data_IF_024921810607
#
_entry.id   IF_024921810607
#
_cell.length_a   1.000
_cell.length_b   1.000
_cell.length_c   1.000
_cell.angle_alpha   90.00
_cell.angle_beta   90.00
_cell.angle_gamma   90.00
#
_symmetry.space_group_name_H-M   'P 1'
#
loop_
_entity.id
_entity.type
_entity.pdbx_description
1 polymer ?
#
# COMPACT_ATOMS: atom_id res chain seq x y z
N UNK A 1 -10.51 6.21 2.78
CA UNK A 1 -10.60 7.53 1.93
C UNK A 1 -10.94 7.87 0.44
N UNK A 2 -10.07 6.75 -0.08
CA UNK A 2 -10.53 6.20 -1.53
C UNK A 2 -9.31 7.80 -1.73
N UNK A 3 -8.32 8.85 -1.47
CA UNK A 3 -7.99 9.61 -1.96
C UNK A 3 -6.67 9.78 -3.24
N UNK A 4 -6.09 8.04 -2.60
CA UNK A 4 -4.69 7.59 -3.58
C UNK A 4 -5.80 7.28 -5.25
N UNK A 5 -6.88 6.43 -4.43
CA UNK A 5 -7.37 5.76 -6.01
C UNK A 5 -8.20 7.16 -6.96
N UNK A 6 -8.91 8.09 -6.03
CA UNK A 6 -9.30 9.34 -7.10
C UNK A 6 -7.79 9.85 -8.01
N UNK A 7 -6.56 9.85 -7.16
CA UNK A 7 -5.29 10.69 -7.67
C UNK A 7 -5.01 9.95 -8.92
N UNK A 8 -5.00 8.55 -8.76
CA UNK A 8 -4.69 7.58 -9.78
C UNK A 8 -5.64 7.53 -11.33
N UNK A 9 -6.77 7.37 -10.72
CA UNK A 9 -8.07 7.60 -11.44
C UNK A 9 -8.32 8.33 -12.43
N UNK A 10 -7.67 9.60 -12.18
CA UNK A 10 -7.53 10.69 -12.71
C UNK A 10 -5.84 10.84 -13.44
N UNK A 11 -5.09 10.18 -13.09
CA UNK A 11 -3.71 9.98 -13.97
C UNK A 11 -3.63 9.42 -14.84
N UNK A 12 -4.62 8.45 -14.72
CA UNK A 12 -4.83 7.01 -15.94
C UNK A 12 -6.13 6.82 -16.26
N UNK A 13 -6.67 7.17 -17.29
CA UNK A 13 -8.21 7.31 -16.98
C UNK A 13 -8.50 5.88 -18.08
N UNK A 14 -7.77 5.68 -18.47
CA UNK A 14 -7.82 3.71 -19.63
C UNK A 14 -8.05 2.54 -18.24
N UNK A 15 -7.89 3.31 -17.20
CA UNK A 15 -7.26 2.21 -15.88
C UNK A 15 -8.57 1.67 -15.12
N UNK A 16 -8.75 0.90 -14.96
CA UNK A 16 -9.79 0.40 -13.21
C UNK A 16 -8.72 0.29 -12.41
N UNK A 17 -9.51 0.77 -11.20
CA UNK A 17 -9.20 0.38 -9.95
C UNK A 17 -9.47 -0.10 -8.94
N UNK A 18 -9.04 -1.12 -8.26
CA UNK A 18 -9.37 -1.41 -7.16
C UNK A 18 -8.67 -1.45 -5.67
N UNK A 19 -10.01 -0.90 -4.63
CA UNK A 19 -9.48 -1.04 -3.37
C UNK A 19 -10.42 -1.82 -2.28
N UNK A 20 -9.54 -2.22 -1.25
CA UNK A 20 -10.21 -2.67 0.09
C UNK A 20 -9.54 -2.10 1.15
N UNK A 21 -10.61 -1.86 2.15
CA UNK A 21 -10.34 -0.79 3.33
C UNK A 21 -10.79 -2.35 4.78
N UNK A 22 -10.60 -2.69 5.97
CA UNK A 22 -10.95 -3.78 6.84
C UNK A 22 -12.24 -2.61 7.36
N UNK A 23 -12.21 -1.72 7.21
CA UNK A 23 -12.75 -0.74 7.97
C UNK A 23 -14.49 -0.09 6.96
N UNK A 24 -15.50 -0.43 7.94
CA UNK A 24 -16.40 -0.43 6.84
C UNK A 24 -16.81 1.45 6.97
N UNK A 25 -16.21 2.27 8.09
CA UNK A 25 -16.22 4.18 8.03
C UNK A 25 -15.33 4.67 6.97
N UNK A 26 -14.28 3.59 6.79
CA UNK A 26 -13.53 4.39 5.67
C UNK A 26 -13.84 3.74 4.25
N UNK A 27 -14.44 2.94 4.03
CA UNK A 27 -15.37 1.98 2.95
C UNK A 27 -16.32 3.62 2.77
N UNK A 28 -17.28 4.14 3.69
CA UNK A 28 -18.81 4.95 3.86
C UNK A 28 -18.26 6.16 3.22
N UNK A 29 -16.79 7.00 3.73
CA UNK A 29 -15.80 7.84 3.86
C UNK A 29 -15.25 7.86 1.92
N UNK A 30 -14.85 6.72 1.65
CA UNK A 30 -14.47 6.24 0.27
C UNK A 30 -15.36 6.56 -0.80
N UNK A 31 -16.50 5.75 -0.56
CA UNK A 31 -17.59 5.97 -1.32
C UNK A 31 -17.90 7.57 -1.66
N UNK A 32 -18.45 8.23 -0.42
CA UNK A 32 -18.46 9.38 -0.65
C UNK A 32 -17.44 10.84 -1.67
N UNK A 33 -16.48 9.47 -1.27
CA UNK A 33 -15.31 10.79 -1.82
C UNK A 33 -15.27 10.40 -3.81
N UNK A 34 -15.63 8.82 -3.86
CA UNK A 34 -15.61 8.50 -5.27
C UNK A 34 -17.15 9.43 -5.96
N UNK A 35 -18.52 9.47 -5.34
CA UNK A 35 -19.28 9.53 -5.79
C UNK A 35 -19.12 11.55 -5.94
N UNK A 36 -18.46 12.04 -5.58
CA UNK A 36 -17.90 13.52 -5.60
C UNK A 36 -17.14 14.03 -6.99
N UNK A 37 -16.51 12.75 -7.38
CA UNK A 37 -15.68 12.98 -8.46
C UNK A 37 -16.08 11.92 -9.22
N UNK A 38 -16.85 12.05 -9.39
CA UNK A 38 -17.74 10.58 -10.59
C UNK A 38 -16.75 9.62 -11.22
N UNK A 39 -16.48 8.75 -10.49
CA UNK A 39 -15.35 7.89 -10.90
C UNK A 39 -15.73 6.32 -10.13
N UNK A 40 -17.33 5.99 -10.17
CA UNK A 40 -18.13 4.65 -9.88
C UNK A 40 -17.99 3.71 -11.00
N UNK A 41 -17.67 3.98 -11.90
CA UNK A 41 -17.28 3.20 -12.89
C UNK A 41 -15.70 3.03 -13.01
N UNK A 42 -14.73 3.51 -12.62
CA UNK A 42 -13.55 2.49 -12.78
C UNK A 42 -12.77 2.48 -11.30
N UNK A 43 -13.49 2.72 -10.12
CA UNK A 43 -13.48 2.80 -8.60
C UNK A 43 -13.74 2.11 -8.02
N UNK A 44 -13.38 0.93 -7.97
CA UNK A 44 -14.27 -0.13 -7.37
C UNK A 44 -13.31 -0.63 -5.77
N UNK A 45 -14.46 0.06 -5.02
CA UNK A 45 -14.09 -0.26 -3.50
C UNK A 45 -15.12 -1.75 -2.98
N UNK A 46 -14.11 -2.46 -1.60
CA UNK A 46 -14.89 -3.72 -1.04
C UNK A 46 -14.19 -3.57 0.16
N UNK A 47 -15.11 -4.24 1.15
CA UNK A 47 -14.33 -4.36 2.45
C UNK A 47 -13.85 -5.67 2.67
N UNK A 48 -12.57 -5.60 3.20
CA UNK A 48 -11.77 -7.00 3.19
C UNK A 48 -10.31 -7.11 3.28
N UNK A 49 -9.78 -8.11 4.21
CA UNK A 49 -8.31 -7.75 4.07
C UNK A 49 -7.22 -8.45 3.71
N UNK A 50 -6.32 -7.42 3.73
CA UNK A 50 -5.28 -7.75 2.68
C UNK A 50 -4.42 -9.06 2.87
N UNK A 51 -4.55 -9.75 3.89
CA UNK A 51 -3.98 -11.45 4.39
C UNK A 51 -4.82 -12.29 3.79
N UNK A 52 -6.08 -12.10 3.00
CA UNK A 52 -6.68 -13.02 3.07
C UNK A 52 -8.11 -12.57 1.67
N UNK A 53 -7.58 -11.64 0.92
CA UNK A 53 -8.83 -10.66 -0.26
C UNK A 53 -8.15 -11.46 -1.16
N UNK A 54 -9.04 -11.92 -2.41
CA UNK A 54 -8.43 -12.57 -3.56
C UNK A 54 -9.75 -11.47 -4.10
N UNK A 55 -9.13 -10.78 -5.06
CA UNK A 55 -8.99 -9.56 -5.67
C UNK A 55 -10.26 -10.07 -7.36
N UNK A 56 -9.99 -11.42 -7.30
CA UNK A 56 -10.35 -11.77 -8.71
C UNK A 56 -11.66 -12.81 -8.66
N UNK A 57 -12.30 -12.83 -7.14
CA UNK A 57 -13.30 -13.77 -6.87
C UNK A 57 -14.58 -12.35 -6.54
N UNK A 58 -13.70 -11.58 -5.66
CA UNK A 58 -14.44 -10.45 -5.24
C UNK A 58 -15.03 -9.28 -6.30
N UNK A 59 -14.20 -8.91 -6.66
CA UNK A 59 -14.27 -7.99 -8.29
C UNK A 59 -14.58 -8.75 -9.77
N UNK A 60 -14.90 -10.17 -9.54
CA UNK A 60 -15.38 -10.68 -10.60
C UNK A 60 -14.14 -10.29 -11.89
N UNK A 61 -12.77 -10.45 -11.50
CA UNK A 61 -12.07 -10.42 -12.49
C UNK A 61 -11.69 -11.12 -13.13
N UNK A 62 -11.95 -10.79 -14.97
CA UNK A 62 -10.99 -12.03 -15.46
C UNK A 62 -9.82 -12.44 -15.95
N UNK A 63 -8.99 -11.19 -15.59
CA UNK A 63 -6.95 -11.17 -15.29
C UNK A 63 -6.93 -11.18 -14.20
N UNK A 64 -6.00 -11.54 -13.41
CA UNK A 64 -4.98 -11.21 -12.64
C UNK A 64 -4.85 -9.55 -12.20
N UNK A 65 -4.62 -9.04 -11.10
CA UNK A 65 -4.36 -8.05 -11.28
C UNK A 65 -2.68 -7.76 -11.16
N UNK A 66 -1.90 -7.17 -11.55
CA UNK A 66 -0.62 -6.86 -11.96
C UNK A 66 0.17 -6.01 -11.07
N UNK A 67 -0.64 -5.36 -10.32
CA UNK A 67 0.08 -3.96 -9.27
C UNK A 67 -0.89 -4.11 -8.59
N UNK A 68 0.31 -4.42 -7.17
CA UNK A 68 -0.36 -3.93 -5.96
C UNK A 68 0.19 -2.61 -5.29
N UNK A 69 -0.75 -1.88 -4.54
CA UNK A 69 -0.18 -0.54 -3.82
C UNK A 69 -0.43 -0.60 -2.54
N UNK A 70 0.39 -0.45 -1.66
CA UNK A 70 0.24 -0.19 -0.32
C UNK A 70 1.02 1.35 0.50
N UNK A 71 -0.14 1.68 0.52
CA UNK A 71 0.33 3.20 0.99
C UNK A 71 -0.21 3.73 1.90
N UNK A 72 0.87 4.10 3.32
CA UNK A 72 0.64 4.01 4.63
C UNK A 72 -0.09 3.10 5.09
N UNK A 73 -0.04 1.56 4.93
CA UNK A 73 -0.83 1.00 5.32
C UNK A 73 -0.01 -0.56 6.54
N UNK A 74 1.14 -0.94 5.45
CA UNK A 74 1.51 -1.66 6.12
C UNK A 74 2.14 -1.68 7.91
N UNK A 75 2.83 -0.34 8.31
CA UNK A 75 3.11 0.10 9.06
C UNK A 75 1.42 -0.12 10.30
N UNK A 76 0.72 0.23 9.74
CA UNK A 76 -0.96 0.13 10.92
C UNK A 76 -1.02 -1.44 10.61
N UNK A 77 -1.14 -2.04 9.60
CA UNK A 77 -1.55 -3.24 9.24
C UNK A 77 -1.15 -4.53 10.49
N UNK A 78 -1.20 -4.59 11.47
CA UNK A 78 -0.66 -6.63 12.04
C UNK A 78 -0.16 -7.15 11.74
N UNK A 79 -0.62 -7.81 10.87
CA UNK A 79 -0.24 -8.78 9.51
C UNK A 79 0.47 -8.38 8.57
N UNK A 80 1.43 -7.78 8.80
CA UNK A 80 1.41 -7.35 7.33
C UNK A 80 2.72 -8.07 6.37
N UNK A 81 3.08 -8.98 7.43
CA UNK A 81 4.31 -9.95 6.58
C UNK A 81 2.87 -11.05 5.72
N UNK A 82 1.77 -11.26 6.40
CA UNK A 82 0.90 -12.04 5.51
C UNK A 82 0.28 -11.23 4.68
N UNK A 83 -0.02 -10.01 4.81
CA UNK A 83 -0.63 -9.20 3.81
C UNK A 83 0.39 -8.97 2.60
N UNK A 84 1.70 -8.95 2.55
CA UNK A 84 2.56 -8.57 1.87
C UNK A 84 2.76 -10.10 1.04
N UNK A 85 2.95 -10.80 1.94
CA UNK A 85 3.36 -12.85 1.11
C UNK A 85 2.13 -12.69 0.18
N UNK A 86 0.96 -12.78 0.57
CA UNK A 86 -0.59 -12.85 0.34
C UNK A 86 -0.62 -11.97 -1.24
N UNK A 87 -0.27 -10.69 -1.68
CA UNK A 87 -0.09 -9.64 -2.46
C UNK A 87 1.10 -10.31 -3.67
N UNK A 88 2.09 -11.22 -3.09
CA UNK A 88 2.89 -11.48 -4.09
C UNK A 88 2.08 -12.90 -4.38
N UNK A 89 1.78 -13.66 -3.66
CA UNK A 89 1.08 -15.03 -4.38
C UNK A 89 0.23 -14.64 -5.43
N UNK A 90 -0.35 -13.84 -5.36
CA UNK A 90 -1.74 -13.00 -6.27
C UNK A 90 -1.06 -12.44 -7.43
N UNK A 91 0.12 -11.82 -7.35
CA UNK A 91 0.69 -11.47 -8.27
C UNK A 91 1.47 -12.43 -9.51
N UNK A 92 0.95 -12.02 -10.62
CA UNK A 92 1.72 -12.89 -12.20
C UNK A 92 3.37 -12.39 -12.11
N UNK A 93 4.18 -13.23 -12.77
CA UNK A 93 5.24 -13.09 -12.89
C UNK A 93 5.45 -11.63 -13.73
N UNK A 94 6.16 -10.83 -13.31
CA UNK A 94 6.32 -9.37 -13.82
C UNK A 94 6.21 -8.12 -12.45
N UNK A 95 4.77 -8.76 -12.59
CA UNK A 95 3.93 -7.96 -11.54
C UNK A 95 4.40 -7.02 -10.41
N UNK A 96 3.89 -6.14 -9.95
CA UNK A 96 4.92 -5.49 -9.19
C UNK A 96 3.97 -4.74 -7.87
N UNK A 97 4.81 -4.65 -6.84
CA UNK A 97 4.08 -4.34 -5.64
C UNK A 97 4.63 -2.62 -5.28
N UNK A 98 3.59 -1.81 -4.93
CA UNK A 98 4.52 -0.39 -4.72
C UNK A 98 3.91 -0.27 -3.46
N UNK A 99 5.34 0.36 -2.55
CA UNK A 99 5.08 0.30 -1.05
C UNK A 99 5.63 2.23 -1.02
N UNK A 100 4.44 3.03 -0.18
CA UNK A 100 4.75 3.88 0.61
C UNK A 100 4.36 3.95 1.85
N UNK A 101 5.44 4.06 2.79
CA UNK A 101 5.39 4.01 4.34
C UNK A 101 6.42 4.66 5.18
N UNK A 102 5.98 4.82 6.38
CA UNK A 102 6.73 5.49 7.02
C UNK A 102 8.02 4.84 7.46
N UNK A 103 9.41 5.98 7.55
CA UNK A 103 10.53 5.84 7.18
C UNK A 103 11.55 5.68 8.39
N UNK A 104 12.76 5.48 8.63
CA UNK A 104 13.19 6.17 9.88
C UNK A 104 13.47 7.26 10.72
N UNK A 105 13.12 8.31 9.58
CA UNK A 105 13.48 9.59 9.77
C UNK A 105 14.66 9.75 10.36
N UNK A 106 15.78 9.18 10.12
CA UNK A 106 17.55 9.28 10.25
C UNK A 106 17.70 10.22 9.81
N UNK A 107 17.57 11.34 8.93
CA UNK A 107 17.86 12.36 7.84
C UNK A 107 16.90 13.58 9.00
N UNK A 108 16.07 13.53 9.80
CA UNK A 108 15.40 15.05 10.65
C UNK A 108 16.20 15.37 11.61
N UNK A 109 16.07 16.61 12.07
CA UNK A 109 16.76 16.92 13.17
C UNK A 109 16.14 16.40 14.42
N UNK A 110 16.80 15.98 15.70
CA UNK A 110 16.70 15.01 16.75
C UNK A 110 15.69 15.13 16.90
N UNK A 111 15.49 16.75 18.09
CA UNK A 111 14.34 17.22 18.58
C UNK A 111 12.94 17.44 17.85
N UNK A 112 12.82 17.14 16.31
CA UNK A 112 11.93 17.62 15.57
C UNK A 112 11.30 15.70 15.48
N UNK A 113 12.41 14.88 14.92
CA UNK A 113 11.93 13.03 15.38
C UNK A 113 11.20 12.89 16.46
N UNK A 114 11.96 13.26 17.20
CA UNK A 114 11.36 12.86 18.89
C UNK A 114 9.89 13.04 18.96
N UNK A 115 9.48 14.16 18.55
CA UNK A 115 8.31 15.24 18.63
C UNK A 115 7.08 14.68 17.62
N UNK A 116 7.82 14.45 16.72
CA UNK A 116 7.05 13.16 15.31
C UNK A 116 6.42 11.85 15.81
N UNK A 117 7.70 11.23 16.10
CA UNK A 117 7.23 9.94 16.94
C UNK A 117 6.29 10.40 17.63
N UNK A 118 6.35 10.81 18.97
CA UNK A 118 5.59 10.76 20.21
C UNK A 118 4.16 11.35 19.06
N UNK A 119 3.84 11.90 18.41
CA UNK A 119 2.77 12.03 17.25
C UNK A 119 2.12 11.16 16.75
N UNK A 120 3.13 10.54 16.29
CA UNK A 120 2.69 9.31 15.37
C UNK A 120 2.50 7.87 16.27
N UNK A 121 2.48 7.51 17.49
CA UNK A 121 2.34 7.10 18.40
C UNK A 121 1.15 7.10 18.68
N UNK A 122 0.68 8.77 19.02
CA UNK A 122 -0.65 8.74 18.88
C UNK A 122 -1.86 8.04 18.19
N UNK A 123 -1.58 7.74 17.00
CA UNK A 123 -2.07 7.24 16.05
C UNK A 123 -1.76 5.75 15.78
N UNK A 124 -1.01 4.98 16.72
CA UNK A 124 -1.06 3.76 16.09
C UNK A 124 0.06 3.46 15.42
N UNK A 125 0.83 4.28 14.87
CA UNK A 125 1.91 4.33 13.55
C UNK A 125 3.36 4.11 14.07
N UNK A 126 3.93 2.81 13.70
CA UNK A 126 5.38 2.90 13.38
C UNK A 126 5.99 2.58 12.76
N UNK A 127 7.16 3.00 12.74
CA UNK A 127 8.11 2.72 11.63
C UNK A 127 8.74 1.15 11.97
N UNK A 128 8.55 0.21 11.08
CA UNK A 128 8.55 -1.04 10.66
C UNK A 128 9.76 -1.49 9.59
N UNK A 129 11.34 -1.27 10.65
CA UNK A 129 12.11 -1.61 9.86
C UNK A 129 11.97 -3.18 8.79
N UNK A 130 11.36 -4.07 9.85
CA UNK A 130 11.54 -5.46 9.13
C UNK A 130 10.80 -5.29 7.85
N UNK A 131 10.31 -4.20 7.43
CA UNK A 131 9.46 -4.55 6.31
C UNK A 131 10.33 -4.53 5.11
N UNK A 132 11.03 -3.38 5.03
CA UNK A 132 12.19 -3.41 4.12
C UNK A 132 13.47 -4.37 4.16
N UNK A 133 13.60 -4.92 5.46
CA UNK A 133 14.31 -5.65 5.16
C UNK A 133 13.91 -7.05 5.07
N UNK A 134 13.04 -7.45 4.91
CA UNK A 134 11.66 -8.52 4.48
C UNK A 134 12.01 -8.08 2.98
N UNK A 135 11.62 -6.80 2.43
CA UNK A 135 11.86 -6.87 0.87
C UNK A 135 13.26 -7.11 0.54
N UNK A 136 14.45 -6.53 0.98
CA UNK A 136 15.56 -6.59 0.84
C UNK A 136 15.81 -8.53 0.32
N UNK A 137 15.54 -9.27 1.82
CA UNK A 137 15.71 -10.54 1.87
C UNK A 137 14.88 -11.34 0.62
N UNK A 138 13.54 -10.98 -0.02
CA UNK A 138 13.13 -11.38 -1.11
C UNK A 138 14.27 -11.49 -2.11
N UNK A 139 14.21 -10.43 -2.45
CA UNK A 139 15.40 -10.06 -3.44
C UNK A 139 16.62 -10.82 -3.76
N UNK A 140 17.76 -11.07 -2.35
CA UNK A 140 17.95 -11.47 -2.09
C UNK A 140 18.24 -13.40 -2.58
N UNK A 141 16.54 -13.49 -2.27
CA UNK A 141 16.17 -15.26 -2.55
C UNK A 141 15.45 -15.37 -4.57
N UNK A 142 16.01 -14.32 -4.76
CA UNK A 142 15.80 -14.20 -6.26
C UNK A 142 14.20 -14.32 -6.71
N UNK A 143 13.52 -13.61 -5.77
CA UNK A 143 11.61 -13.94 -5.83
C UNK A 143 11.31 -12.61 -6.86
N UNK A 144 12.31 -11.70 -6.93
CA UNK A 144 12.06 -10.42 -7.54
C UNK A 144 13.64 -9.36 -7.57
N UNK A 145 12.97 -8.21 -8.50
CA UNK A 145 14.10 -7.05 -8.26
C UNK A 145 13.76 -6.18 -7.17
N UNK A 146 14.08 -5.20 -6.70
CA UNK A 146 13.58 -4.38 -5.21
C UNK A 146 14.44 -2.83 -5.96
N UNK A 147 13.44 -1.71 -6.35
CA UNK A 147 13.70 -0.37 -6.00
C UNK A 147 13.63 0.61 -4.69
N UNK A 148 14.45 1.20 -4.04
CA UNK A 148 14.27 1.10 -2.89
C UNK A 148 14.81 2.98 -2.28
N UNK A 149 13.79 3.58 -2.11
CA UNK A 149 14.04 5.06 -2.33
C UNK A 149 13.62 5.44 -0.64
N UNK A 150 14.69 6.29 0.25
CA UNK A 150 13.91 7.15 1.29
C UNK A 150 13.62 8.79 0.62
N UNK A 151 12.71 9.19 1.26
CA UNK A 151 12.26 10.80 1.08
C UNK A 151 11.86 11.48 2.33
N UNK A 152 12.46 12.62 1.90
CA UNK A 152 12.17 13.94 2.91
C UNK A 152 13.30 13.56 4.15
N UNK A 153 14.15 13.10 4.19
CA UNK A 153 15.06 13.06 5.22
C UNK A 153 14.83 11.70 5.70
N UNK A 154 14.22 10.60 5.19
CA UNK A 154 13.54 9.38 5.66
C UNK A 154 12.39 9.69 6.48
N UNK A 155 11.67 10.12 6.31
CA UNK A 155 10.44 10.76 6.64
C UNK A 155 9.63 9.18 6.04
N UNK A 156 9.62 9.22 5.23
CA UNK A 156 8.37 7.90 4.17
C UNK A 156 9.83 7.24 3.54
N UNK A 157 9.57 6.08 2.63
CA UNK A 157 10.40 5.17 1.56
C UNK A 157 9.27 4.85 0.48
N UNK A 158 9.66 5.07 -0.75
CA UNK A 158 9.28 4.17 -1.78
C UNK A 158 9.93 3.17 -1.90
N UNK A 159 9.18 1.72 -1.99
CA UNK A 159 9.54 0.60 -2.28
C UNK A 159 8.68 0.05 -4.11
N UNK A 160 9.73 -0.16 -4.84
CA UNK A 160 9.00 -0.87 -6.00
C UNK A 160 9.45 -2.71 -5.70
N UNK A 161 9.09 -3.77 -5.51
CA UNK A 161 9.12 -5.11 -5.57
C UNK A 161 8.67 -5.76 -7.20
N UNK A 162 9.04 -6.38 -7.81
CA UNK A 162 8.83 -6.69 -9.21
C UNK A 162 9.17 -8.38 -9.23
N UNK A 163 7.71 -9.03 -8.86
CA UNK A 163 8.27 -10.47 -8.92
C UNK A 163 8.70 -11.00 -10.46
N UNK A 164 9.11 -11.75 -9.91
CA UNK A 164 10.47 -12.56 -10.86
C UNK A 164 9.14 -13.28 -12.10
#
# INVERSE_FOLDING_TARGET
TARNLVKLARRYPFNSFYGIDASDEMLKTAHKSLIKHDLGGRVHIHQGFAQSFDPQTTFQLEKPVNKFIFSYALSIIPPWKESLDHALELLPSGGEIHIIDFGSQSGLPELFRKTLFAWLKLFHVYYKPEIEQYLLELKAQGKGTLKLHHLYGGYSYYAVFKKS
#
